data_IF_622576322309
#
_entry.id   IF_622576322309
#
_cell.length_a   1.000
_cell.length_b   1.000
_cell.length_c   1.000
_cell.angle_alpha   90.00
_cell.angle_beta   90.00
_cell.angle_gamma   90.00
#
_symmetry.space_group_name_H-M   'P 1'
#
loop_
_entity.id
_entity.type
_entity.pdbx_description
1 polymer ?
#
# COMPACT_ATOMS: atom_id res chain seq x y z
N UNK A 1 22.61 69.57 3.43
CA UNK A 1 23.16 68.35 4.14
C UNK A 1 21.95 67.58 3.97
N UNK A 2 21.75 66.67 3.60
CA UNK A 2 20.12 65.97 3.92
C UNK A 2 20.58 64.43 3.85
N UNK A 3 20.76 64.11 4.76
CA UNK A 3 20.80 62.71 4.78
C UNK A 3 19.31 62.26 4.70
N UNK A 4 19.13 61.82 3.38
CA UNK A 4 18.18 60.73 2.62
C UNK A 4 18.46 59.38 3.23
N UNK A 5 17.96 59.24 4.79
CA UNK A 5 18.03 57.37 5.46
C UNK A 5 17.38 57.12 4.08
N UNK A 6 18.40 56.35 3.30
CA UNK A 6 18.21 55.12 2.68
C UNK A 6 18.37 54.59 3.14
N UNK A 7 16.99 54.14 4.78
CA UNK A 7 16.95 53.05 4.81
C UNK A 7 16.71 52.54 3.81
N UNK A 8 17.71 51.62 3.30
CA UNK A 8 17.30 49.96 2.69
C UNK A 8 17.08 49.39 3.28
N UNK A 9 15.57 49.06 3.57
CA UNK A 9 15.14 48.18 4.52
C UNK A 9 15.74 46.75 3.16
N UNK A 10 16.77 45.97 3.89
CA UNK A 10 17.08 44.86 3.61
C UNK A 10 16.16 43.64 4.37
N UNK A 11 15.23 43.53 3.35
CA UNK A 11 14.06 42.86 3.70
C UNK A 11 14.62 41.58 3.72
N UNK A 12 15.61 40.83 3.95
CA UNK A 12 16.17 39.77 4.60
C UNK A 12 14.93 38.79 4.37
N UNK A 13 14.10 38.34 3.06
CA UNK A 13 13.30 37.21 2.95
C UNK A 13 14.07 36.09 3.47
N UNK A 14 13.78 35.75 4.73
CA UNK A 14 14.57 34.66 5.20
C UNK A 14 13.14 32.96 5.15
N UNK A 15 13.87 32.76 3.42
CA UNK A 15 13.12 31.60 3.01
C UNK A 15 13.79 30.45 3.94
N UNK A 16 12.35 30.09 5.15
CA UNK A 16 12.55 29.09 5.93
C UNK A 16 12.21 27.75 5.09
N UNK A 17 13.19 26.96 4.51
CA UNK A 17 12.57 25.45 4.08
C UNK A 17 12.01 25.05 4.89
N UNK A 18 10.42 25.20 4.00
CA UNK A 18 9.15 24.45 4.50
C UNK A 18 10.21 22.96 4.51
N UNK A 19 10.31 22.12 5.66
CA UNK A 19 10.28 20.69 5.67
C UNK A 19 9.28 19.96 4.74
N UNK A 20 9.32 19.94 3.78
CA UNK A 20 8.01 18.97 3.26
C UNK A 20 8.55 17.15 3.78
N UNK A 21 7.22 16.79 4.95
CA UNK A 21 7.31 16.03 5.45
C UNK A 21 7.26 14.39 4.79
N UNK A 22 7.58 13.76 3.73
CA UNK A 22 7.18 12.94 3.13
C UNK A 22 6.01 12.20 3.41
N UNK A 23 5.09 12.38 2.64
CA UNK A 23 3.34 11.71 2.98
C UNK A 23 4.16 10.25 3.44
N UNK A 24 3.61 9.55 4.01
CA UNK A 24 3.12 8.09 4.13
C UNK A 24 2.24 7.18 2.83
N UNK A 25 3.12 6.92 2.35
CA UNK A 25 2.83 5.57 1.26
C UNK A 25 3.02 4.24 1.45
N UNK A 26 1.60 3.34 0.42
CA UNK A 26 1.36 2.49 1.10
C UNK A 26 1.02 1.77 -0.40
N UNK A 27 1.43 0.54 -1.08
CA UNK A 27 0.80 0.12 -2.05
C UNK A 27 1.74 -1.70 -2.42
N UNK A 28 0.44 -2.35 -2.62
CA UNK A 28 0.54 -3.63 -2.46
C UNK A 28 -0.45 -4.20 -3.81
N UNK A 29 0.29 -5.09 -4.68
CA UNK A 29 -0.24 -6.11 -5.98
C UNK A 29 -0.19 -7.25 -6.07
N UNK A 30 -0.90 -8.24 -6.23
CA UNK A 30 -2.07 -7.64 -7.24
C UNK A 30 -3.31 -7.66 -6.05
N UNK A 31 -4.14 -6.98 -6.85
CA UNK A 31 -5.60 -6.30 -5.91
C UNK A 31 -6.25 -7.85 -6.14
N UNK A 32 -6.34 -8.72 -7.45
CA UNK A 32 -6.78 -9.85 -7.85
C UNK A 32 -6.07 -10.98 -7.62
N UNK A 33 -6.69 -12.11 -7.44
CA UNK A 33 -5.92 -13.37 -7.75
C UNK A 33 -7.26 -14.16 -8.52
N UNK A 34 -6.82 -15.11 -9.91
CA UNK A 34 -7.71 -16.02 -10.18
C UNK A 34 -7.55 -17.52 -10.35
N UNK A 35 -8.32 -17.85 -9.70
CA UNK A 35 -8.34 -19.38 -10.41
C UNK A 35 -8.59 -20.10 -11.32
N UNK A 36 -8.49 -21.52 -11.91
CA UNK A 36 -9.38 -21.86 -13.12
C UNK A 36 -11.00 -22.54 -12.33
N UNK A 37 -11.01 -22.39 -11.36
CA UNK A 37 -11.96 -23.21 -9.82
C UNK A 37 -12.43 -22.62 -8.97
N UNK A 38 -13.77 -22.28 -8.92
CA UNK A 38 -14.31 -22.23 -7.14
C UNK A 38 -13.66 -23.14 -6.42
N UNK A 39 -13.28 -22.95 -5.56
CA UNK A 39 -12.65 -23.76 -4.25
C UNK A 39 -11.40 -24.15 -4.29
N UNK A 40 -10.60 -23.91 -5.21
CA UNK A 40 -9.14 -24.31 -5.27
C UNK A 40 -8.64 -22.78 -4.66
N UNK A 41 -7.23 -23.46 -4.38
CA UNK A 41 -6.25 -22.57 -3.42
C UNK A 41 -5.95 -22.01 -4.98
N UNK A 42 -5.65 -20.43 -5.01
CA UNK A 42 -4.85 -19.38 -5.38
C UNK A 42 -3.84 -19.07 -5.08
N UNK A 43 -3.06 -19.10 -6.03
CA UNK A 43 -1.72 -18.77 -5.80
C UNK A 43 -1.09 -17.30 -6.20
N UNK A 44 -0.83 -16.45 -5.53
CA UNK A 44 -0.22 -15.23 -6.36
C UNK A 44 1.09 -14.86 -4.83
N UNK A 45 2.06 -13.93 -5.41
CA UNK A 45 3.26 -13.86 -4.89
C UNK A 45 2.38 -12.01 -4.91
N UNK A 46 2.42 -11.52 -3.48
CA UNK A 46 1.76 -10.14 -3.66
C UNK A 46 2.83 -9.17 -3.25
N UNK A 47 3.05 -8.34 -3.59
CA UNK A 47 4.18 -7.76 -3.19
C UNK A 47 4.06 -6.03 -2.31
N UNK A 48 4.18 -5.80 -1.05
CA UNK A 48 3.87 -4.84 -0.81
C UNK A 48 5.29 -3.82 -0.50
N UNK A 49 4.89 -2.59 -0.79
CA UNK A 49 6.13 -1.61 -0.56
C UNK A 49 5.18 -0.54 0.37
N UNK A 50 5.79 0.07 1.22
CA UNK A 50 5.60 1.26 1.83
C UNK A 50 6.83 2.06 2.29
N UNK A 51 6.44 3.64 2.33
CA UNK A 51 7.16 4.19 3.33
C UNK A 51 6.81 5.36 4.19
N UNK A 52 7.09 5.29 5.08
CA UNK A 52 6.66 5.39 6.87
C UNK A 52 7.09 6.81 7.03
N UNK A 53 6.70 8.28 7.67
CA UNK A 53 7.59 9.47 7.98
C UNK A 53 8.18 9.13 9.58
N UNK A 54 8.05 7.88 9.79
CA UNK A 54 8.23 7.48 11.33
C UNK A 54 8.81 6.80 11.47
N UNK A 55 10.11 6.39 12.05
CA UNK A 55 10.69 4.93 12.26
C UNK A 55 9.77 4.55 13.59
N UNK A 56 8.94 3.97 13.64
CA UNK A 56 8.40 2.90 14.55
C UNK A 56 8.28 1.59 13.50
N UNK A 57 8.00 0.76 14.75
CA UNK A 57 8.13 -0.59 14.61
C UNK A 57 6.28 -0.87 13.81
N UNK A 58 6.40 -1.90 12.92
CA UNK A 58 5.12 -1.72 12.35
C UNK A 58 5.45 -3.28 11.92
N UNK A 59 4.00 -3.83 11.80
CA UNK A 59 4.03 -5.51 11.50
C UNK A 59 2.55 -5.65 10.36
N UNK A 60 3.00 -6.51 9.46
CA UNK A 60 1.84 -6.73 8.32
C UNK A 60 1.13 -8.01 9.12
N UNK A 61 -0.44 -7.98 8.53
CA UNK A 61 -0.73 -8.99 9.34
C UNK A 61 -1.40 -9.93 7.72
N UNK A 62 -2.37 -10.67 8.02
CA UNK A 62 -2.57 -11.17 6.87
C UNK A 62 -3.89 -11.91 8.04
N UNK A 63 -5.39 -11.00 7.87
CA UNK A 63 -6.47 -10.89 8.51
C UNK A 63 -5.59 -10.79 10.14
N UNK A 64 -5.77 -11.88 11.31
CA UNK A 64 -5.01 -11.86 12.11
C UNK A 64 -4.52 -12.07 12.51
N UNK A 65 -3.53 -13.29 11.85
CA UNK A 65 -2.63 -13.76 11.78
C UNK A 65 -0.85 -12.51 11.30
N UNK A 66 -0.20 -12.28 12.54
CA UNK A 66 0.90 -11.42 12.28
C UNK A 66 2.14 -12.27 11.15
N UNK A 67 2.57 -11.64 10.11
CA UNK A 67 3.48 -12.41 9.01
C UNK A 67 4.53 -11.49 9.27
N UNK A 68 5.31 -10.50 9.78
CA UNK A 68 6.34 -10.21 9.89
C UNK A 68 6.19 -8.60 10.34
N UNK A 69 7.11 -8.30 11.09
CA UNK A 69 7.24 -6.89 11.77
C UNK A 69 9.01 -6.35 11.24
N UNK A 70 8.62 -5.18 11.54
CA UNK A 70 10.06 -4.30 11.04
C UNK A 70 10.08 -3.24 12.05
N UNK A 71 11.21 -3.04 12.42
CA UNK A 71 11.84 -1.98 13.66
C UNK A 71 12.62 -1.03 13.05
N UNK A 72 12.43 0.03 13.17
CA UNK A 72 13.20 1.30 12.21
C UNK A 72 13.77 1.75 11.60
N UNK A 73 12.47 0.96 9.88
CA UNK A 73 12.45 1.16 8.50
C UNK A 73 11.78 2.30 8.45
N UNK A 74 11.75 3.06 7.50
CA UNK A 74 10.86 4.16 6.64
C UNK A 74 10.65 3.33 5.20
N UNK A 75 11.15 2.61 4.98
CA UNK A 75 11.11 2.43 3.45
C UNK A 75 11.08 0.61 3.50
N UNK A 76 10.42 0.04 2.71
CA UNK A 76 10.17 -1.39 3.06
C UNK A 76 9.59 -2.18 1.79
N UNK A 77 10.13 -3.09 1.49
CA UNK A 77 9.78 -3.88 0.39
C UNK A 77 9.48 -5.04 0.68
N UNK A 78 8.55 -5.93 0.48
CA UNK A 78 8.18 -7.07 1.33
C UNK A 78 7.37 -8.46 0.21
N UNK A 79 7.72 -9.45 -0.37
CA UNK A 79 6.92 -9.94 -0.70
C UNK A 79 6.63 -11.57 -0.29
N UNK A 80 5.24 -11.55 -0.69
CA UNK A 80 4.39 -12.86 0.38
C UNK A 80 3.82 -14.01 -0.64
N UNK A 81 3.93 -14.53 -0.36
CA UNK A 81 3.34 -15.81 -0.97
C UNK A 81 1.80 -16.35 -0.54
N UNK A 82 1.24 -15.92 -1.45
CA UNK A 82 -0.26 -15.89 -1.25
C UNK A 82 -1.13 -17.02 -1.75
N UNK A 83 -1.11 -18.14 -0.61
CA UNK A 83 -2.00 -19.48 -1.42
C UNK A 83 -3.20 -19.59 0.05
N UNK A 84 -4.49 -19.11 -1.27
CA UNK A 84 -5.60 -18.78 -0.02
C UNK A 84 -6.99 -19.59 -1.20
N UNK A 85 -8.15 -19.79 -0.49
CA UNK A 85 -9.56 -20.19 -1.43
C UNK A 85 -10.60 -19.20 -1.66
N UNK A 86 -10.52 -18.16 -0.55
CA UNK A 86 -10.80 -17.35 -0.45
C UNK A 86 -10.10 -15.92 -0.29
N UNK A 87 -10.98 -14.79 -0.61
CA UNK A 87 -10.43 -13.29 -0.57
C UNK A 87 -10.31 -13.33 1.19
N UNK A 88 -9.02 -12.92 1.15
CA UNK A 88 -8.55 -12.33 2.29
C UNK A 88 -8.19 -10.53 2.80
N UNK A 89 -7.75 -10.01 3.19
CA UNK A 89 -7.35 -8.74 3.94
C UNK A 89 -6.11 -8.85 4.43
N UNK A 90 -5.33 -7.78 4.25
CA UNK A 90 -3.72 -7.31 4.79
C UNK A 90 -3.32 -6.05 5.60
N UNK A 91 -3.81 -6.31 6.57
CA UNK A 91 -3.66 -4.70 7.19
C UNK A 91 -2.09 -4.51 7.74
N UNK A 92 -1.50 -3.63 7.56
CA UNK A 92 -0.41 -2.75 7.87
C UNK A 92 -0.31 -2.13 9.35
N UNK A 93 0.61 -2.93 10.51
CA UNK A 93 -0.20 -1.81 12.13
C UNK A 93 0.66 -1.43 12.49
N UNK A 94 0.80 -0.52 13.13
CA UNK A 94 1.90 0.46 14.14
C UNK A 94 0.95 0.01 15.30
N UNK A 95 1.26 -0.97 16.36
CA UNK A 95 0.51 -1.61 17.71
C UNK A 95 -0.36 -1.75 17.31
N UNK A 96 -1.56 -1.46 18.10
CA UNK A 96 -3.60 -1.17 17.40
C UNK A 96 -3.77 -0.67 16.32
N UNK A 97 -2.95 0.13 15.80
CA UNK A 97 -3.37 1.11 14.78
C UNK A 97 -3.25 0.65 13.26
N UNK A 98 -4.16 0.48 12.79
CA UNK A 98 -4.13 0.21 11.39
C UNK A 98 -3.90 1.21 10.23
N UNK A 99 -2.54 1.26 9.66
CA UNK A 99 -1.84 2.27 8.91
C UNK A 99 -2.40 2.15 7.63
N UNK A 100 -2.95 1.03 6.99
CA UNK A 100 -3.04 0.48 5.88
C UNK A 100 -3.71 -0.61 5.71
N UNK A 101 -4.21 -1.22 4.54
CA UNK A 101 -5.26 -2.02 4.14
C UNK A 101 -5.02 -2.66 2.89
N UNK A 102 -5.16 -3.68 2.48
CA UNK A 102 -4.89 -4.36 1.20
C UNK A 102 -5.78 -5.78 1.47
N UNK A 103 -6.54 -5.66 0.56
CA UNK A 103 -8.02 -7.02 0.11
C UNK A 103 -7.47 -7.38 -1.31
N UNK A 104 -6.81 -8.35 -1.20
CA UNK A 104 -6.66 -9.63 -2.23
C UNK A 104 -8.03 -10.26 -2.56
N UNK A 105 -8.52 -10.46 -3.53
CA UNK A 105 -10.27 -10.75 -4.56
C UNK A 105 -9.42 -12.16 -4.49
N UNK A 106 -9.73 -12.94 -4.06
CA UNK A 106 -10.11 -14.68 -5.32
C UNK A 106 -11.20 -14.53 -6.11
N UNK A 107 -10.95 -14.93 -6.98
CA UNK A 107 -12.20 -14.99 -7.71
C UNK A 107 -12.03 -16.21 -8.75
N UNK A 108 -12.70 -16.95 -9.85
CA UNK A 108 -12.93 -18.07 -10.34
C UNK A 108 -12.86 -17.44 -11.96
N UNK A 109 -12.68 -18.38 -12.96
CA UNK A 109 -13.08 -17.71 -14.13
C UNK A 109 -14.18 -18.74 -14.96
N UNK A 110 -15.29 -18.47 -14.43
CA UNK A 110 -16.45 -19.03 -14.88
C UNK A 110 -16.65 -19.53 -16.41
N UNK A 111 -15.98 -20.63 -16.76
CA UNK A 111 -16.31 -20.95 -18.42
C UNK A 111 -17.70 -21.12 -18.68
N UNK A 112 -17.50 -19.92 -20.04
CA UNK A 112 -19.02 -20.05 -20.44
C UNK A 112 -18.91 -20.54 -20.98
N UNK A 113 -19.29 -21.70 -20.81
CA UNK A 113 -21.01 -22.48 -21.79
C UNK A 113 -21.93 -21.69 -22.35
N UNK A 114 -22.43 -21.30 -21.69
CA UNK A 114 -23.69 -20.49 -22.13
C UNK A 114 -23.35 -19.68 -23.70
N UNK A 115 -22.16 -19.41 -23.81
CA UNK A 115 -22.17 -18.71 -25.01
C UNK A 115 -22.38 -19.64 -26.64
N UNK A 116 -22.35 -20.85 -26.09
CA UNK A 116 -22.51 -21.64 -27.11
C UNK A 116 -23.91 -22.05 -27.51
N UNK A 117 -24.56 -21.46 -26.32
CA UNK A 117 -26.25 -21.62 -26.54
C UNK A 117 -27.07 -20.78 -27.56
N UNK A 118 -26.25 -19.55 -27.60
CA UNK A 118 -26.87 -18.76 -28.92
C UNK A 118 -26.24 -18.97 -30.18
N UNK A 119 -25.54 -20.26 -30.35
CA UNK A 119 -24.84 -20.73 -31.86
C UNK A 119 -26.03 -21.68 -32.28
N UNK A 120 -27.10 -21.82 -31.70
CA UNK A 120 -28.05 -23.06 -32.11
C UNK A 120 -29.20 -22.37 -32.56
N UNK A 121 -29.30 -22.39 -33.47
CA UNK A 121 -30.37 -21.58 -34.98
C UNK A 121 -30.79 -22.74 -35.88
#
# INVERSE_FOLDING_TARGET
MYFNGLLLGLSLLLFIPAKVKAEPTFTASPTTCVTLQQGRDCHATVQFRWQLSQDSPVCLYLEQQQLHCWQQQQQVEFEYRFVETSSRSFYLKQGETILASHRLEVSWVQTSQRSRHWRRF
#
